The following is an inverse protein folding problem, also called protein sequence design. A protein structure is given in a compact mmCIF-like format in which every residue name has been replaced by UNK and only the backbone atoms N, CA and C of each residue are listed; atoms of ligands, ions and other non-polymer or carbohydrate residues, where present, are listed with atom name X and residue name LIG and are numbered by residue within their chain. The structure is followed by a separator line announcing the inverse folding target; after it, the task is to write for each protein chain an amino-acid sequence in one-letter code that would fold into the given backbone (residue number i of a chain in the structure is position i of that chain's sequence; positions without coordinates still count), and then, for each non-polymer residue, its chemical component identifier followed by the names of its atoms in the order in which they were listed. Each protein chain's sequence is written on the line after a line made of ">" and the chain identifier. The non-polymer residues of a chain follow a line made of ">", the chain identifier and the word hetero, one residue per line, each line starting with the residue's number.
data_IF_276878259780
#
_entry.id   IF_276878259780
#
_cell.length_a   1.000
_cell.length_b   1.000
_cell.length_c   1.000
_cell.angle_alpha   90.00
_cell.angle_beta   90.00
_cell.angle_gamma   90.00
#
_symmetry.space_group_name_H-M   'P 1'
#
loop_
_entity.id
_entity.type
_entity.pdbx_description
1 polymer ?
#
# COMPACT_ATOMS: atom_id res chain seq x y z
N UNK A 1 -34.69 11.46 18.82
CA UNK A 1 -33.87 10.10 19.17
C UNK A 1 -33.21 10.70 20.35
N UNK A 2 -32.72 9.84 21.40
CA UNK A 2 -31.27 9.96 22.67
C UNK A 2 -30.04 9.46 21.98
N UNK A 3 -29.12 10.56 22.40
CA UNK A 3 -27.61 10.13 21.56
C UNK A 3 -26.63 10.32 22.69
N UNK A 4 -26.68 8.89 23.18
CA UNK A 4 -25.55 8.86 24.53
C UNK A 4 -23.99 8.68 24.01
N UNK A 5 -23.47 9.22 24.34
CA UNK A 5 -21.52 8.48 24.19
C UNK A 5 -20.43 8.34 25.17
N UNK A 6 -20.37 7.52 25.27
CA UNK A 6 -18.75 8.08 25.91
C UNK A 6 -16.79 7.34 25.63
N UNK A 7 -16.25 7.82 26.10
CA UNK A 7 -14.79 7.32 25.84
C UNK A 7 -14.15 6.35 27.02
N UNK A 8 -13.61 5.49 26.43
CA UNK A 8 -12.85 4.37 27.60
C UNK A 8 -11.73 5.02 28.06
N UNK A 9 -10.78 4.38 28.74
CA UNK A 9 -9.70 5.10 29.06
C UNK A 9 -8.65 5.62 27.89
N UNK A 10 -7.80 6.30 28.39
CA UNK A 10 -6.74 7.60 27.34
C UNK A 10 -7.44 8.20 25.98
N UNK A 11 -8.69 8.36 26.22
CA UNK A 11 -8.89 9.72 25.52
C UNK A 11 -10.06 10.18 25.64
N UNK A 12 -10.63 11.20 24.57
CA UNK A 12 -11.89 11.69 24.84
C UNK A 12 -12.68 11.46 23.65
N UNK A 13 -13.91 11.85 23.75
CA UNK A 13 -15.07 12.08 22.78
C UNK A 13 -15.76 13.05 22.87
N UNK A 14 -16.24 13.77 21.63
CA UNK A 14 -16.83 15.22 21.66
C UNK A 14 -18.18 14.44 20.30
N UNK A 15 -18.92 14.94 20.40
CA UNK A 15 -19.79 14.29 19.39
C UNK A 15 -20.84 16.48 19.00
N UNK A 16 -21.04 16.00 17.75
CA UNK A 16 -21.54 17.07 17.00
C UNK A 16 -22.74 16.95 16.34
N UNK A 17 -23.85 17.66 16.08
CA UNK A 17 -25.24 17.70 15.28
C UNK A 17 -25.15 18.28 13.95
N UNK A 18 -25.28 17.86 12.67
CA UNK A 18 -25.53 18.96 11.55
C UNK A 18 -26.75 19.73 11.81
N UNK A 19 -26.37 21.18 11.75
CA UNK A 19 -28.02 22.00 11.68
C UNK A 19 -27.95 23.03 10.22
N UNK A 20 -28.32 22.12 9.18
CA UNK A 20 -28.66 22.86 7.97
C UNK A 20 -28.24 22.62 6.84
N UNK A 21 -28.32 23.22 5.90
CA UNK A 21 -27.37 22.38 4.49
C UNK A 21 -26.05 22.70 3.62
N UNK A 22 -25.57 23.64 4.74
CA UNK A 22 -24.25 24.17 4.45
C UNK A 22 -22.87 23.31 5.48
N UNK A 23 -22.83 21.99 5.97
CA UNK A 23 -22.43 20.99 6.69
C UNK A 23 -22.68 22.02 8.13
N UNK A 24 -22.98 23.46 8.33
CA UNK A 24 -23.21 23.89 10.10
C UNK A 24 -23.26 22.95 10.79
N UNK A 25 -22.19 22.83 11.81
CA UNK A 25 -22.77 22.06 12.68
C UNK A 25 -22.70 22.92 14.38
N UNK A 26 -23.70 21.98 15.39
CA UNK A 26 -23.79 22.10 17.19
C UNK A 26 -23.26 21.17 17.68
N UNK A 27 -22.49 21.68 18.77
CA UNK A 27 -22.25 21.05 19.86
C UNK A 27 -23.34 19.75 19.93
N UNK A 28 -23.30 18.77 20.48
CA UNK A 28 -24.54 17.48 20.67
C UNK A 28 -24.00 17.43 22.54
N UNK A 29 -24.67 17.25 23.24
CA UNK A 29 -24.14 16.96 25.02
C UNK A 29 -24.66 15.43 25.05
N UNK A 30 -23.83 14.67 25.77
CA UNK A 30 -24.11 13.51 25.78
C UNK A 30 -25.51 13.15 26.63
N UNK A 31 -26.51 12.03 26.02
CA UNK A 31 -27.92 12.37 26.26
C UNK A 31 -28.92 12.83 26.01
N UNK A 32 -28.54 14.19 24.86
CA UNK A 32 -29.44 15.19 23.91
C UNK A 32 -30.66 14.45 23.11
N UNK A 33 -31.63 14.76 22.59
CA UNK A 33 -32.52 14.20 21.65
C UNK A 33 -32.11 14.73 20.29
N UNK A 34 -31.87 14.31 18.93
CA UNK A 34 -32.00 14.62 17.67
C UNK A 34 -33.49 14.70 17.20
N UNK A 35 -33.58 14.91 16.13
CA UNK A 35 -34.60 14.88 15.00
C UNK A 35 -33.91 13.83 14.31
N UNK A 36 -35.41 12.77 14.14
CA UNK A 36 -35.22 11.38 12.87
C UNK A 36 -34.11 11.60 12.01
N UNK A 37 -33.27 11.37 11.29
CA UNK A 37 -32.52 11.28 9.89
C UNK A 37 -31.54 12.71 10.88
N UNK A 38 -31.27 12.96 11.48
CA UNK A 38 -30.12 14.00 12.02
C UNK A 38 -28.95 13.28 11.77
N UNK A 39 -28.11 13.60 11.37
CA UNK A 39 -26.44 13.26 10.80
C UNK A 39 -26.10 13.92 11.83
N UNK A 40 -25.02 12.87 12.51
CA UNK A 40 -24.16 13.60 13.84
C UNK A 40 -22.29 13.12 13.19
N UNK A 41 -21.68 13.70 14.01
CA UNK A 41 -20.10 13.45 13.49
C UNK A 41 -20.18 13.34 15.43
N UNK A 42 -18.80 12.20 15.68
CA UNK A 42 -18.49 11.78 16.80
C UNK A 42 -16.80 12.23 16.79
N UNK A 43 -16.32 12.71 17.43
CA UNK A 43 -14.77 13.00 17.30
C UNK A 43 -13.94 12.45 18.34
N UNK A 44 -13.36 11.36 18.19
CA UNK A 44 -12.10 10.99 19.18
C UNK A 44 -11.16 11.66 19.42
N UNK A 45 -10.32 11.84 20.39
CA UNK A 45 -9.10 12.48 20.79
C UNK A 45 -8.47 11.36 21.57
N UNK A 46 -7.36 11.00 21.35
CA UNK A 46 -6.43 10.02 21.54
C UNK A 46 -5.48 11.02 23.02
N UNK A 47 -5.20 10.25 23.86
CA UNK A 47 -4.35 10.87 24.90
C UNK A 47 -3.06 10.57 24.34
N UNK A 48 -1.74 11.14 24.77
CA UNK A 48 -0.54 11.53 23.80
C UNK A 48 0.08 9.78 23.79
N UNK A 49 0.55 9.06 23.44
CA UNK A 49 0.87 7.59 23.79
C UNK A 49 -0.28 6.77 23.00
N UNK A 50 -1.22 7.44 22.82
CA UNK A 50 -2.37 6.45 22.40
C UNK A 50 -3.47 6.52 20.63
N UNK A 51 -3.78 5.51 20.57
CA UNK A 51 -4.60 6.10 19.51
C UNK A 51 -6.41 5.41 19.41
N UNK A 52 -6.80 5.65 18.10
CA UNK A 52 -8.13 5.23 18.47
C UNK A 52 -8.23 3.78 18.28
N UNK A 53 -9.03 2.79 19.06
CA UNK A 53 -8.95 1.35 18.46
C UNK A 53 -10.44 1.00 17.71
N UNK A 54 -11.12 0.97 18.75
CA UNK A 54 -12.91 0.76 18.15
C UNK A 54 -13.60 1.66 18.34
N UNK A 55 -14.56 1.41 17.56
CA UNK A 55 -16.25 1.99 17.66
C UNK A 55 -17.28 1.15 18.13
N UNK A 56 -17.85 1.82 18.99
CA UNK A 56 -18.73 0.65 19.17
C UNK A 56 -20.52 1.19 19.23
N UNK A 57 -21.22 1.06 18.38
CA UNK A 57 -22.73 1.44 18.11
C UNK A 57 -24.05 0.53 18.58
N UNK A 58 -24.48 0.54 19.66
CA UNK A 58 -25.73 0.29 20.54
C UNK A 58 -25.20 -1.01 20.73
N UNK A 59 -23.81 -1.32 21.49
CA UNK A 59 -23.61 -2.38 21.91
C UNK A 59 -22.99 -3.29 20.61
N UNK A 60 -22.88 -2.99 19.20
CA UNK A 60 -21.81 -4.22 18.44
C UNK A 60 -20.72 -2.96 17.45
N UNK A 61 -19.89 -3.80 18.05
CA UNK A 61 -18.17 -3.36 17.72
C UNK A 61 -18.47 -2.99 15.77
N UNK A 62 -18.50 -2.22 15.50
CA UNK A 62 -18.69 -1.54 14.13
C UNK A 62 -16.94 -2.01 13.86
N UNK A 63 -16.13 -2.86 12.51
CA UNK A 63 -14.71 -3.09 12.16
C UNK A 63 -14.73 -2.00 11.02
N UNK A 64 -15.19 -1.34 10.58
CA UNK A 64 -15.48 -0.61 9.61
C UNK A 64 -14.65 0.97 9.77
N UNK A 65 -15.29 0.73 11.04
CA UNK A 65 -14.72 2.22 11.89
C UNK A 65 -13.20 1.95 12.71
N UNK A 66 -12.63 0.69 12.95
CA UNK A 66 -11.50 0.49 13.56
C UNK A 66 -10.40 1.45 13.14
N UNK A 67 -10.11 2.08 14.28
CA UNK A 67 -8.85 2.93 14.14
C UNK A 67 -9.47 4.45 13.79
N UNK A 68 -10.66 4.91 13.22
CA UNK A 68 -10.90 5.97 11.97
C UNK A 68 -10.90 6.87 13.49
N UNK A 69 -10.42 8.34 13.19
CA UNK A 69 -10.55 8.85 14.03
C UNK A 69 -11.68 10.24 14.65
N UNK A 70 -12.40 10.05 13.75
CA UNK A 70 -14.00 10.36 13.35
C UNK A 70 -14.95 9.46 13.06
N UNK A 71 -16.16 9.57 13.20
CA UNK A 71 -17.27 8.67 12.74
C UNK A 71 -18.46 10.10 12.34
N UNK A 72 -19.39 9.35 11.48
CA UNK A 72 -20.45 10.02 11.24
C UNK A 72 -21.76 9.59 10.71
N UNK A 73 -22.86 9.58 11.05
CA UNK A 73 -24.21 8.99 10.56
C UNK A 73 -25.44 9.46 10.57
N UNK A 74 -26.52 8.73 10.18
CA UNK A 74 -27.84 9.39 10.11
C UNK A 74 -28.33 8.85 11.69
N UNK A 75 -29.26 9.46 12.55
CA UNK A 75 -29.44 8.92 13.90
C UNK A 75 -31.13 8.89 13.82
N UNK A 76 -31.19 7.27 13.41
CA UNK A 76 -32.83 6.83 13.26
C UNK A 76 -33.43 6.17 14.63
N UNK A 77 -32.68 5.84 15.44
CA UNK A 77 -33.32 5.25 16.92
C UNK A 77 -32.63 5.78 17.83
N UNK A 78 -33.18 5.31 19.03
CA UNK A 78 -32.03 5.76 20.11
C UNK A 78 -30.80 5.21 20.19
N UNK A 79 -29.45 6.23 20.07
CA UNK A 79 -28.11 5.57 20.00
C UNK A 79 -27.12 5.65 21.11
N UNK A 80 -26.12 4.34 21.27
CA UNK A 80 -25.41 4.81 22.07
C UNK A 80 -24.01 4.70 21.10
N UNK A 81 -22.99 5.75 20.87
CA UNK A 81 -21.56 5.64 20.62
C UNK A 81 -20.37 5.34 21.82
N UNK A 82 -19.93 4.09 21.65
CA UNK A 82 -18.59 3.99 22.51
C UNK A 82 -17.31 3.91 21.76
N UNK A 83 -16.26 4.80 22.02
CA UNK A 83 -14.82 4.24 21.71
C UNK A 83 -13.66 4.37 22.45
N UNK A 84 -13.19 3.07 22.09
CA UNK A 84 -11.79 2.78 22.81
C UNK A 84 -10.56 3.16 22.09
N UNK A 85 -9.57 2.82 23.40
CA UNK A 85 -8.28 3.56 23.12
C UNK A 85 -7.12 2.38 23.39
N UNK A 86 -6.17 2.05 22.25
CA UNK A 86 -4.79 1.25 22.19
C UNK A 86 -3.35 2.29 22.83
N UNK A 87 -2.57 2.02 23.39
CA UNK A 87 -1.59 2.43 23.30
C UNK A 87 -0.97 2.15 22.31
N UNK A 88 0.20 3.12 21.97
CA UNK A 88 0.81 2.91 20.58
C UNK A 88 2.19 1.82 20.76
N UNK A 89 2.69 0.99 20.02
CA UNK A 89 3.52 0.09 20.56
C UNK A 89 5.09 0.41 20.68
N UNK A 90 5.01 2.18 20.53
CA UNK A 90 6.80 2.34 20.96
C UNK A 90 6.52 2.77 22.40
N UNK A 91 7.89 2.74 22.71
CA UNK A 91 8.39 2.33 24.07
C UNK A 91 9.78 3.90 24.38
N UNK A 92 9.61 4.26 25.31
CA UNK A 92 10.85 5.08 25.59
C UNK A 92 12.06 4.59 26.22
N UNK A 93 11.67 3.57 26.88
CA UNK A 93 12.91 2.61 27.30
C UNK A 93 13.51 1.68 26.43
N UNK A 94 12.91 1.15 25.60
CA UNK A 94 12.81 0.24 24.54
C UNK A 94 14.13 0.20 23.06
N UNK A 95 14.91 -0.34 22.67
CA UNK A 95 15.84 -0.19 21.52
C UNK A 95 15.00 0.50 20.13
N UNK A 96 15.92 1.07 19.67
CA UNK A 96 15.47 1.79 18.62
C UNK A 96 15.54 0.60 17.16
N UNK A 97 14.74 1.02 16.34
CA UNK A 97 14.50 0.49 15.46
C UNK A 97 14.35 1.49 13.82
N UNK A 98 15.96 1.02 13.43
CA UNK A 98 16.20 1.90 11.84
C UNK A 98 15.42 1.15 10.79
N UNK A 99 14.95 1.40 10.00
CA UNK A 99 15.38 0.80 8.44
C UNK A 99 14.97 1.53 7.50
N UNK A 100 15.09 1.12 6.46
CA UNK A 100 15.25 2.43 5.33
C UNK A 100 15.18 1.02 3.82
N UNK A 101 14.87 1.60 2.84
CA UNK A 101 15.31 1.16 1.12
C UNK A 101 16.74 1.57 0.50
N UNK A 102 16.72 1.34 -0.22
CA UNK A 102 17.37 1.94 -1.75
C UNK A 102 16.52 2.87 -2.28
N UNK A 103 16.45 3.57 -3.27
CA UNK A 103 16.13 4.77 -4.38
C UNK A 103 14.83 3.54 -5.27
N UNK A 104 14.86 2.87 -5.02
CA UNK A 104 14.12 2.03 -6.14
C UNK A 104 12.60 0.85 -5.42
N UNK A 105 12.49 1.45 -4.14
CA UNK A 105 11.56 1.17 -3.31
C UNK A 105 11.30 1.56 -2.13
N UNK A 106 10.34 1.55 -1.53
CA UNK A 106 10.10 1.75 0.25
C UNK A 106 10.14 0.87 0.61
N UNK A 107 10.32 0.80 2.27
CA UNK A 107 10.52 0.08 3.39
C UNK A 107 9.35 0.79 4.42
N UNK A 108 8.12 -0.32 4.79
CA UNK A 108 7.09 0.21 5.72
C UNK A 108 7.37 -1.13 6.83
N UNK A 109 7.23 -0.45 8.18
CA UNK A 109 7.30 -1.10 9.69
C UNK A 109 6.12 -0.94 10.15
N UNK A 110 5.23 -2.13 10.71
CA UNK A 110 4.34 -2.01 11.65
C UNK A 110 4.71 -3.42 12.32
N UNK A 111 4.06 -2.83 13.89
CA UNK A 111 3.79 -3.80 15.14
C UNK A 111 2.23 -4.26 15.28
N UNK A 112 1.84 -5.02 15.29
CA UNK A 112 0.40 -5.34 15.55
C UNK A 112 -0.44 -4.22 14.70
N UNK A 113 -0.13 -4.31 13.36
CA UNK A 113 -1.15 -3.58 12.68
C UNK A 113 -0.76 -2.19 12.46
N UNK A 114 0.02 -1.94 13.75
CA UNK A 114 -0.12 -0.67 13.72
C UNK A 114 1.19 0.18 13.19
N UNK A 115 1.37 1.40 11.81
CA UNK A 115 2.67 1.92 11.59
C UNK A 115 3.65 2.35 12.59
N UNK A 116 4.75 1.95 12.29
CA UNK A 116 6.12 2.84 12.86
C UNK A 116 7.41 3.62 12.36
N UNK A 117 7.51 4.28 12.79
CA UNK A 117 8.43 4.95 12.17
C UNK A 117 9.86 4.53 12.48
N UNK A 118 10.85 5.10 11.21
CA UNK A 118 12.10 4.69 11.53
C UNK A 118 13.09 5.45 12.77
N UNK A 119 13.07 5.23 13.73
CA UNK A 119 14.44 5.68 14.67
C UNK A 119 13.33 5.04 16.23
N UNK A 120 11.90 4.80 15.62
CA UNK A 120 11.61 4.25 16.90
C UNK A 120 11.68 3.06 17.52
N UNK A 121 11.24 3.14 19.42
CA UNK A 121 12.40 2.48 20.14
C UNK A 121 10.99 1.36 20.76
N UNK A 122 11.49 0.04 20.50
CA UNK A 122 10.25 -0.93 21.10
C UNK A 122 11.20 -1.78 21.81
N UNK A 123 10.32 -2.08 22.85
CA UNK A 123 10.53 -3.14 23.95
C UNK A 123 10.79 -4.95 23.14
N UNK A 124 11.62 -5.79 24.07
CA UNK A 124 11.63 -6.80 23.66
C UNK A 124 10.44 -7.70 23.34
N UNK A 125 10.57 -8.47 22.80
CA UNK A 125 9.48 -9.77 22.37
C UNK A 125 8.34 -9.15 21.53
N UNK A 126 8.34 -7.80 20.96
CA UNK A 126 7.46 -6.83 19.71
C UNK A 126 7.55 -7.49 18.73
N UNK A 127 6.91 -8.16 17.55
CA UNK A 127 6.69 -9.18 16.53
C UNK A 127 6.56 -7.15 15.54
N UNK A 128 7.67 -7.08 14.48
CA UNK A 128 7.83 -6.53 13.68
C UNK A 128 7.59 -6.60 12.39
N UNK A 129 6.64 -5.98 11.71
CA UNK A 129 6.36 -6.70 10.00
C UNK A 129 6.72 -5.81 9.67
N UNK A 130 8.00 -5.85 8.25
CA UNK A 130 8.17 -5.05 7.53
C UNK A 130 7.99 -5.26 6.14
N UNK A 131 7.35 -4.51 5.51
CA UNK A 131 6.79 -4.29 3.76
C UNK A 131 7.59 -3.86 3.07
N UNK A 132 8.06 -4.02 2.43
CA UNK A 132 8.82 -3.74 1.26
C UNK A 132 8.01 -3.24 -0.30
N UNK A 133 7.86 -2.30 -0.75
CA UNK A 133 7.05 -2.18 -2.04
C UNK A 133 8.34 -1.25 -3.11
N UNK A 134 8.00 -2.22 -4.27
CA UNK A 134 9.28 -2.04 -5.13
C UNK A 134 8.69 -0.63 -6.03
N UNK A 135 9.52 0.27 -6.36
CA UNK A 135 8.92 1.72 -7.05
C UNK A 135 8.20 1.59 -8.52
N UNK A 136 8.52 0.33 -9.23
CA UNK A 136 7.40 -0.21 -9.78
C UNK A 136 7.68 -1.09 -10.12
N UNK A 137 6.64 -2.21 -10.95
CA UNK A 137 6.32 -3.41 -11.52
C UNK A 137 7.76 -3.95 -11.62
N UNK A 138 8.98 -2.93 -12.65
CA UNK A 138 10.23 -3.00 -13.48
C UNK A 138 11.24 -3.94 -11.91
N UNK A 139 10.90 -3.47 -11.22
CA UNK A 139 11.93 -3.82 -9.85
C UNK A 139 11.43 -4.69 -9.07
N UNK A 140 12.24 -5.78 -8.35
CA UNK A 140 11.91 -7.12 -7.67
C UNK A 140 13.05 -7.21 -6.07
N UNK A 141 12.49 -7.30 -4.98
CA UNK A 141 13.72 -7.74 -3.99
C UNK A 141 14.80 -7.98 -4.40
N UNK A 142 15.73 -7.58 -4.04
CA UNK A 142 17.44 -8.16 -4.24
C UNK A 142 17.58 -9.10 -3.04
N UNK A 143 17.58 -7.76 -1.87
CA UNK A 143 18.03 -8.83 -0.84
C UNK A 143 17.54 -7.95 0.58
N UNK A 144 17.47 -8.70 1.64
CA UNK A 144 17.26 -8.05 2.95
C UNK A 144 18.56 -8.24 4.11
N UNK A 145 18.95 -6.83 4.15
CA UNK A 145 19.49 -6.98 5.38
C UNK A 145 19.41 -6.68 6.88
N UNK A 146 19.93 -7.36 8.17
CA UNK A 146 19.54 -7.27 9.18
C UNK A 146 20.67 -7.20 10.06
N UNK A 147 20.85 -6.22 11.10
CA UNK A 147 22.53 -5.48 11.36
C UNK A 147 23.47 -5.93 10.40
N UNK A 148 23.73 -5.88 9.24
CA UNK A 148 24.30 -5.90 8.34
C UNK A 148 24.35 -7.36 7.61
N UNK A 149 23.54 -7.98 8.14
CA UNK A 149 23.92 -9.49 8.04
C UNK A 149 22.61 -9.95 6.77
N UNK A 150 23.19 -10.60 5.63
CA UNK A 150 22.29 -11.00 4.85
C UNK A 150 21.09 -11.86 4.96
N UNK A 151 20.08 -11.81 4.76
CA UNK A 151 18.77 -13.19 5.50
C UNK A 151 18.31 -13.72 3.81
N UNK A 152 17.84 -14.48 3.73
CA UNK A 152 17.35 -15.34 2.96
C UNK A 152 15.84 -14.68 3.03
N UNK A 153 15.89 -14.27 1.15
CA UNK A 153 14.50 -14.36 0.54
C UNK A 153 13.32 -15.44 0.78
N UNK A 154 12.68 -14.89 1.66
CA UNK A 154 11.00 -16.00 1.01
C UNK A 154 10.91 -16.00 0.17
N UNK A 155 10.52 -16.96 -0.70
CA UNK A 155 10.15 -17.14 -2.06
C UNK A 155 8.47 -17.09 -2.19
N UNK A 156 7.97 -17.84 -1.21
CA UNK A 156 6.18 -17.08 -0.79
C UNK A 156 5.95 -15.98 -1.27
N UNK A 157 6.52 -15.40 0.02
CA UNK A 157 6.21 -14.11 0.43
C UNK A 157 7.61 -13.07 0.11
N UNK A 158 8.07 -12.81 -1.03
CA UNK A 158 9.41 -11.80 -0.69
C UNK A 158 9.66 -10.61 -0.61
N UNK A 159 8.52 -10.22 -0.28
CA UNK A 159 8.00 -8.55 0.18
C UNK A 159 7.99 -8.38 1.48
N UNK A 160 7.52 -9.29 1.80
CA UNK A 160 7.51 -9.79 3.66
C UNK A 160 8.63 -10.08 4.76
N UNK A 161 8.99 -9.06 5.34
CA UNK A 161 10.29 -9.58 6.38
C UNK A 161 9.61 -9.95 8.20
N UNK A 162 9.51 -10.39 8.77
CA UNK A 162 9.44 -10.61 9.83
C UNK A 162 10.26 -10.88 10.72
N UNK A 163 10.31 -10.38 12.01
CA UNK A 163 11.25 -9.91 12.79
C UNK A 163 11.09 -9.82 14.43
N UNK A 164 11.48 -10.03 15.13
CA UNK A 164 10.81 -10.02 16.99
C UNK A 164 12.37 -9.41 17.25
N UNK A 165 11.99 -8.28 18.06
CA UNK A 165 11.97 -6.78 18.87
C UNK A 165 13.49 -7.70 20.37
N UNK A 166 14.82 -7.55 19.85
CA UNK A 166 15.45 -8.03 20.69
C UNK A 166 15.66 -7.47 22.25
N UNK A 167 17.02 -7.91 22.47
CA UNK A 167 17.78 -6.86 23.40
C UNK A 167 18.41 -5.69 22.59
N UNK A 168 19.28 -5.35 22.26
CA UNK A 168 19.87 -4.70 21.34
C UNK A 168 19.20 -3.53 19.91
N UNK A 169 19.55 -2.78 19.37
CA UNK A 169 19.37 -2.11 18.44
C UNK A 169 18.78 -3.05 16.95
N UNK A 170 18.45 -2.70 16.47
CA UNK A 170 17.64 -3.13 15.31
C UNK A 170 17.60 -2.85 13.80
N UNK A 171 18.58 -3.03 13.13
CA UNK A 171 18.76 -1.83 11.59
C UNK A 171 18.48 -2.90 10.49
N UNK A 172 17.18 -2.69 9.50
CA UNK A 172 16.77 -3.33 8.56
C UNK A 172 16.74 -2.33 7.67
N UNK A 173 17.69 -2.98 6.22
CA UNK A 173 17.44 -2.44 4.87
C UNK A 173 16.98 -3.50 4.07
N UNK A 174 16.22 -2.68 2.74
CA UNK A 174 16.16 -3.80 1.79
C UNK A 174 16.67 -3.28 0.76
N UNK A 175 17.28 -3.75 -0.55
CA UNK A 175 17.41 -3.29 -1.62
C UNK A 175 16.37 -3.80 -2.65
N UNK A 176 16.59 -3.28 -3.81
CA UNK A 176 15.67 -3.86 -5.18
C UNK A 176 16.76 -3.91 -6.26
N UNK A 177 16.39 -4.54 -6.98
CA UNK A 177 16.86 -4.69 -8.54
C UNK A 177 15.80 -5.08 -9.52
N UNK A 178 16.79 -4.57 -10.80
CA UNK A 178 15.55 -4.72 -12.15
C UNK A 178 15.21 -6.21 -12.18
N UNK A 179 13.80 -6.48 -12.76
CA UNK A 179 14.00 -7.74 -13.24
C UNK A 179 14.61 -8.11 -14.75
N UNK A 180 14.39 -8.49 -15.24
CA UNK A 180 14.73 -9.40 -16.09
C UNK A 180 14.03 -10.44 -17.24
N UNK A 181 13.75 -10.15 -18.24
CA UNK A 181 12.80 -10.80 -18.90
C UNK A 181 13.73 -11.10 -20.20
N UNK A 182 13.15 -12.64 -21.08
CA UNK A 182 13.51 -13.06 -22.19
C UNK A 182 12.30 -12.36 -23.22
N UNK A 183 13.16 -11.35 -24.12
CA UNK A 183 12.08 -11.28 -25.46
C UNK A 183 12.39 -11.65 -26.81
N UNK A 184 11.53 -12.83 -27.00
CA UNK A 184 11.24 -13.28 -28.24
C UNK A 184 11.01 -12.69 -29.13
N UNK A 185 11.15 -12.76 -30.32
CA UNK A 185 10.33 -11.71 -31.74
C UNK A 185 10.57 -12.57 -32.99
N UNK A 186 9.29 -13.00 -33.51
CA UNK A 186 9.52 -13.67 -34.47
C UNK A 186 8.74 -13.13 -35.76
N UNK A 187 8.69 -13.47 -36.98
CA UNK A 187 7.47 -13.44 -38.23
C UNK A 187 7.14 -14.30 -38.78
N UNK A 188 6.00 -14.00 -38.98
CA UNK A 188 5.04 -15.58 -39.25
C UNK A 188 4.54 -14.37 -40.39
N UNK A 189 4.58 -15.20 -41.67
CA UNK A 189 5.30 -14.70 -42.84
C UNK A 189 5.98 -14.20 -43.96
N UNK A 190 5.81 -13.36 -44.91
CA UNK A 190 6.73 -13.16 -45.86
C UNK A 190 7.08 -11.72 -45.77
N UNK A 191 8.64 -11.24 -44.68
CA UNK A 191 9.35 -10.47 -44.54
C UNK A 191 10.34 -10.43 -43.18
N UNK A 192 10.55 -9.26 -42.54
CA UNK A 192 11.46 -9.33 -41.41
C UNK A 192 10.93 -8.51 -40.36
N UNK A 193 11.58 -9.11 -39.46
CA UNK A 193 11.51 -8.14 -38.05
C UNK A 193 13.33 -8.09 -37.42
N UNK A 194 12.87 -6.57 -37.20
CA UNK A 194 14.02 -6.11 -35.97
C UNK A 194 13.63 -5.73 -34.89
N UNK A 195 14.68 -5.77 -34.00
CA UNK A 195 14.07 -5.00 -32.38
C UNK A 195 15.20 -3.98 -32.25
N UNK A 196 15.19 -3.04 -31.44
CA UNK A 196 16.08 -2.12 -30.78
C UNK A 196 15.93 -1.52 -29.65
N UNK A 197 16.56 -1.12 -28.19
CA UNK A 197 16.50 -0.84 -27.57
C UNK A 197 17.29 0.08 -27.64
N UNK A 198 16.75 1.55 -27.73
CA UNK A 198 17.14 2.98 -27.91
C UNK A 198 17.63 2.59 -29.78
N UNK A 199 19.13 2.88 -29.40
CA UNK A 199 19.67 2.36 -30.73
C UNK A 199 20.62 0.72 -31.15
N UNK A 200 20.64 0.40 -29.84
CA UNK A 200 20.98 -1.03 -29.81
C UNK A 200 20.28 -2.32 -30.51
N UNK A 201 20.72 -2.40 -31.42
CA UNK A 201 19.78 -3.68 -31.99
C UNK A 201 19.81 -5.00 -31.24
N UNK A 202 18.42 -5.63 -31.27
CA UNK A 202 18.47 -6.63 -30.16
C UNK A 202 18.39 -8.13 -31.21
N UNK A 203 19.29 -8.76 -30.84
CA UNK A 203 18.84 -10.39 -31.54
C UNK A 203 18.10 -11.30 -30.47
N UNK A 204 17.25 -11.77 -31.21
CA UNK A 204 16.20 -13.20 -30.14
C UNK A 204 16.76 -14.33 -30.19
N UNK A 205 16.68 -14.93 -28.90
CA UNK A 205 16.03 -14.59 -27.72
C UNK A 205 17.27 -13.07 -27.06
N UNK A 206 16.29 -12.12 -26.40
CA UNK A 206 17.26 -11.19 -25.91
C UNK A 206 16.95 -11.16 -24.38
N UNK A 207 18.00 -10.58 -23.27
CA UNK A 207 17.67 -10.40 -22.04
C UNK A 207 17.53 -9.31 -22.03
N UNK A 208 16.46 -8.47 -21.82
CA UNK A 208 16.13 -6.74 -21.43
C UNK A 208 15.26 -6.72 -20.07
N UNK A 209 15.92 -5.55 -19.69
CA UNK A 209 15.36 -5.10 -18.30
C UNK A 209 13.73 -5.00 -18.29
N UNK A 210 13.20 -4.92 -17.02
CA UNK A 210 12.17 -4.65 -17.24
C UNK A 210 11.91 -3.26 -17.40
N UNK A 211 10.57 -3.10 -18.05
CA UNK A 211 10.13 -1.32 -17.84
C UNK A 211 10.89 -0.29 -19.44
N UNK A 212 11.89 -1.46 -19.57
CA UNK A 212 12.53 -1.11 -21.28
C UNK A 212 11.73 -0.90 -22.51
N UNK A 213 11.93 0.12 -22.85
CA UNK A 213 11.25 0.50 -23.91
C UNK A 213 12.01 -0.05 -25.39
N UNK A 214 11.07 -0.75 -26.04
CA UNK A 214 11.72 -1.54 -27.40
C UNK A 214 10.90 -1.24 -27.97
N UNK A 215 11.35 -1.14 -29.41
CA UNK A 215 10.62 -0.69 -30.76
C UNK A 215 11.08 -1.46 -31.57
N UNK A 216 9.89 -2.63 -32.02
CA UNK A 216 9.91 -3.27 -33.59
C UNK A 216 9.79 -3.10 -34.52
N UNK A 217 10.25 -3.23 -35.49
CA UNK A 217 9.95 -2.61 -36.86
C UNK A 217 10.00 -3.97 -37.82
N UNK A 218 8.65 -3.91 -38.42
CA UNK A 218 8.52 -5.02 -39.76
C UNK A 218 8.86 -4.82 -40.98
N UNK A 219 9.24 -5.29 -41.45
CA UNK A 219 9.51 -5.10 -43.01
C UNK A 219 8.67 -6.06 -43.65
N UNK A 220 7.77 -5.86 -44.95
CA UNK A 220 7.34 -7.24 -45.51
C UNK A 220 7.80 -6.89 -46.77
N UNK A 221 8.15 -8.39 -47.41
CA UNK A 221 8.52 -8.61 -48.78
C UNK A 221 7.58 -7.78 -50.08
N UNK A 222 8.65 -7.83 -50.84
CA UNK A 222 8.00 -7.15 -52.13
C UNK A 222 6.38 -7.27 -52.33
N UNK A 223 5.29 -7.27 -52.61
CA UNK A 223 3.85 -8.19 -52.42
C UNK A 223 3.09 -8.25 -51.45
N UNK A 224 3.83 -7.89 -50.17
CA UNK A 224 3.50 -8.43 -49.19
C UNK A 224 3.09 -7.05 -48.02
N UNK A 225 1.97 -7.65 -47.26
CA UNK A 225 1.65 -6.32 -46.24
C UNK A 225 1.63 -6.61 -44.41
N UNK A 226 1.97 -6.04 -43.79
CA UNK A 226 1.52 -6.53 -42.34
C UNK A 226 0.09 -6.61 -41.83
N UNK A 227 0.09 -7.98 -41.63
CA UNK A 227 -1.46 -8.50 -40.93
C UNK A 227 -1.97 -7.92 -39.80
N UNK A 228 -0.68 -8.10 -38.72
CA UNK A 228 -0.58 -7.24 -37.47
C UNK A 228 0.40 -7.83 -36.65
N UNK A 229 0.21 -7.25 -35.32
CA UNK A 229 1.22 -7.77 -34.30
C UNK A 229 0.39 -8.43 -33.33
N UNK A 230 1.14 -9.86 -32.78
CA UNK A 230 0.89 -10.76 -31.86
C UNK A 230 1.49 -10.36 -30.71
N UNK A 231 1.13 -10.38 -29.37
CA UNK A 231 2.16 -9.75 -27.84
C UNK A 231 1.64 -10.68 -27.01
N UNK A 232 2.55 -11.90 -26.57
CA UNK A 232 2.91 -12.53 -26.51
C UNK A 232 1.64 -13.61 -26.75
N UNK A 233 1.20 -13.97 -28.21
CA UNK A 233 0.58 -14.99 -28.53
C UNK A 233 -0.96 -14.17 -28.74
N UNK A 234 -1.32 -12.89 -28.22
CA UNK A 234 -2.48 -12.55 -28.75
C UNK A 234 -2.17 -11.04 -29.87
N UNK A 235 -3.70 -11.05 -29.90
CA UNK A 235 -3.70 -10.17 -31.07
C UNK A 235 -3.66 -8.86 -30.56
N UNK A 236 -2.73 -7.99 -30.69
CA UNK A 236 -2.83 -6.56 -29.89
C UNK A 236 -3.53 -5.63 -30.83
N UNK A 237 -5.10 -5.52 -30.57
CA UNK A 237 -5.95 -4.45 -31.59
C UNK A 237 -5.76 -3.26 -31.50
N UNK A 238 -4.44 -2.76 -30.88
CA UNK A 238 -4.06 -1.39 -30.84
C UNK A 238 -3.35 -0.95 -31.92
N UNK A 239 -2.35 -1.93 -32.01
CA UNK A 239 -1.32 -2.13 -32.94
C UNK A 239 -1.26 -2.30 -34.68
N UNK A 240 -2.48 -1.90 -35.46
CA UNK A 240 -2.76 -2.41 -36.64
C UNK A 240 -1.44 -3.00 -37.50
N UNK A 241 -2.01 -2.59 -38.43
CA UNK A 241 -0.35 -2.62 -39.80
C UNK A 241 0.93 -2.10 -39.82
N UNK A 242 1.19 -0.89 -38.57
CA UNK A 242 2.27 -0.46 -38.63
C UNK A 242 3.24 -1.10 -39.04
N UNK A 243 4.50 -0.33 -39.43
CA UNK A 243 5.76 -0.92 -39.62
C UNK A 243 6.65 -0.99 -38.63
N UNK A 244 6.19 0.19 -37.13
CA UNK A 244 6.88 0.17 -36.15
C UNK A 244 6.28 0.14 -34.76
N UNK A 245 6.34 -0.90 -34.01
CA UNK A 245 5.67 -1.03 -32.85
C UNK A 245 6.64 -0.89 -31.40
N UNK A 246 6.02 0.12 -30.51
CA UNK A 246 6.95 0.20 -29.44
C UNK A 246 6.23 -0.40 -28.23
N UNK A 247 7.29 -1.21 -27.52
CA UNK A 247 6.45 -2.25 -26.28
C UNK A 247 7.48 -1.82 -24.73
N UNK A 248 6.91 -1.50 -23.86
CA UNK A 248 7.32 -1.64 -22.90
C UNK A 248 7.84 -3.52 -22.09
N UNK A 249 8.50 -3.29 -21.92
CA UNK A 249 9.11 -5.37 -21.46
C UNK A 249 9.27 -5.48 -20.12
#
# INVERSE_FOLDING_TARGET
>A
FAVTYSAGENGSLTAQKYIGEDDETAPLASGESVVNDTRVLFTATPNAGYLVDQWTINGEVDEDYAGESSISFYVNSATEVKVSFKQKPVSTTGKPVTFASDANGKLEASVEGVAIASGDKLDAGKKIVFKATPKNWSYQIDKWLVNGVDQAVNADDPYTLELTMGEEALDVKVSFKEKQYTLTFVTDGNGTLAAKQGETALVSPAAVKGGAQVTLTATPNEGFKIKGWLINGLTDFGKGQESEVEIEV
#
